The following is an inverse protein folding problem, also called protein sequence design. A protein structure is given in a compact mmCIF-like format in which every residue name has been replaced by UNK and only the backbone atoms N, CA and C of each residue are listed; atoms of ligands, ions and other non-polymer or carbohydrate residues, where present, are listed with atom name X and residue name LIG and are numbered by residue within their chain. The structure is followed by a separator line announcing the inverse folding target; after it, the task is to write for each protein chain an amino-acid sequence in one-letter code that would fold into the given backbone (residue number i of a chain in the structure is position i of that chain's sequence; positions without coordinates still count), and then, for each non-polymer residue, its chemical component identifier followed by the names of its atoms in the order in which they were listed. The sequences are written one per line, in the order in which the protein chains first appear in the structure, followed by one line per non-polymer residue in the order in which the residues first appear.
data_IF_591655770028
#
_entry.id   IF_591655770028
#
_cell.length_a   1.000
_cell.length_b   1.000
_cell.length_c   1.000
_cell.angle_alpha   90.00
_cell.angle_beta   90.00
_cell.angle_gamma   90.00
#
_symmetry.space_group_name_H-M   'P 1'
#
loop_
_entity.id
_entity.type
_entity.pdbx_description
1 polymer ?
#
# COMPACT_ATOMS: atom_id res chain seq x y z
N UNK A 1 7.60 -0.62 -4.46
CA UNK A 1 7.19 0.54 -3.72
C UNK A 1 5.78 0.14 -2.58
N UNK A 2 5.97 -0.30 -1.13
CA UNK A 2 5.29 -0.20 -0.52
C UNK A 2 4.67 0.94 0.35
N UNK A 3 3.27 1.12 0.74
CA UNK A 3 2.66 2.19 1.61
C UNK A 3 2.84 1.93 2.87
N UNK A 4 3.97 2.72 3.66
CA UNK A 4 3.21 2.05 5.24
C UNK A 4 2.08 2.65 6.00
N UNK A 5 1.98 1.54 6.76
CA UNK A 5 3.07 0.90 7.51
C UNK A 5 3.30 -0.70 6.86
N UNK A 6 2.48 -1.64 7.03
CA UNK A 6 1.86 -2.61 6.71
C UNK A 6 2.66 -3.46 4.91
N UNK A 7 2.14 -2.16 3.88
CA UNK A 7 2.51 -2.21 2.74
C UNK A 7 4.09 -2.08 2.12
N UNK A 8 4.77 -1.38 3.45
CA UNK A 8 5.98 -1.60 3.22
C UNK A 8 6.82 -2.66 3.52
N UNK A 9 5.96 -3.49 4.50
CA UNK A 9 6.53 -5.26 5.06
C UNK A 9 6.10 -5.59 3.80
N UNK A 10 5.06 -6.18 3.26
CA UNK A 10 4.49 -6.64 2.40
C UNK A 10 5.32 -6.86 1.19
N UNK A 11 5.91 -5.00 0.77
CA UNK A 11 6.42 -5.25 -0.43
C UNK A 11 8.25 -5.93 -0.48
N UNK A 12 8.56 -5.87 0.79
CA UNK A 12 9.74 -6.11 0.67
C UNK A 12 9.99 -8.55 0.97
N UNK A 13 8.45 -8.25 1.80
CA UNK A 13 8.06 -10.02 1.31
C UNK A 13 7.85 -10.10 -0.29
N UNK A 14 7.34 -9.38 -0.92
CA UNK A 14 7.36 -9.79 -2.52
C UNK A 14 8.49 -10.04 -2.95
N UNK A 15 9.37 -8.66 -2.81
CA UNK A 15 10.82 -8.89 -3.45
C UNK A 15 11.51 -9.86 -2.93
N UNK A 16 11.57 -10.36 -1.80
CA UNK A 16 12.11 -11.54 -1.64
C UNK A 16 11.52 -12.93 -2.04
N UNK A 17 10.45 -12.97 -2.20
CA UNK A 17 9.39 -13.88 -2.76
C UNK A 17 10.33 -14.01 -4.37
N UNK A 18 10.32 -12.90 -5.31
CA UNK A 18 10.85 -12.53 -7.05
C UNK A 18 12.55 -13.25 -6.48
N UNK A 19 13.13 -12.40 -5.85
CA UNK A 19 14.61 -13.40 -5.57
C UNK A 19 14.85 -14.99 -5.48
N UNK A 20 13.87 -15.34 -4.55
CA UNK A 20 13.67 -16.76 -4.68
C UNK A 20 13.40 -17.48 -6.13
N UNK A 21 11.97 -16.92 -6.57
CA UNK A 21 11.66 -17.40 -7.89
C UNK A 21 13.25 -17.06 -9.06
N UNK A 22 13.45 -16.31 -9.16
CA UNK A 22 13.62 -15.44 -10.15
C UNK A 22 15.38 -15.38 -10.53
N UNK A 23 15.87 -15.23 -8.94
CA UNK A 23 16.94 -14.76 -8.47
C UNK A 23 17.35 -13.35 -8.95
N UNK A 24 16.54 -12.37 -9.15
CA UNK A 24 16.52 -10.86 -8.94
C UNK A 24 16.62 -10.30 -8.01
N UNK A 25 17.15 -9.16 -7.84
CA UNK A 25 16.70 -8.16 -6.24
C UNK A 25 16.12 -7.08 -7.20
N UNK A 26 14.87 -7.17 -6.78
CA UNK A 26 14.16 -5.80 -6.95
C UNK A 26 14.14 -4.95 -5.80
N UNK A 27 14.98 -3.29 -6.29
CA UNK A 27 14.80 -2.42 -5.15
C UNK A 27 13.17 -2.02 -4.31
N UNK A 28 13.14 -1.96 -3.31
CA UNK A 28 12.25 -1.75 -2.36
C UNK A 28 12.02 -0.17 -1.73
N UNK A 29 11.25 0.97 -2.02
CA UNK A 29 10.74 1.43 -1.29
C UNK A 29 9.80 1.74 -0.45
N UNK A 30 9.62 2.75 0.43
CA UNK A 30 8.33 2.84 0.99
C UNK A 30 8.26 4.51 0.92
N UNK A 31 7.03 4.41 0.76
CA UNK A 31 5.97 5.68 1.22
C UNK A 31 4.99 5.82 2.24
N UNK A 32 5.19 7.23 2.69
CA UNK A 32 4.67 7.87 3.96
C UNK A 32 3.30 8.71 3.28
N UNK A 33 2.61 8.24 3.18
CA UNK A 33 0.89 9.13 2.75
C UNK A 33 0.55 10.19 3.86
N UNK A 34 1.15 10.58 4.80
CA UNK A 34 0.52 11.21 5.56
C UNK A 34 0.27 12.52 5.07
N UNK A 35 1.18 13.46 4.74
CA UNK A 35 1.02 14.51 4.35
C UNK A 35 0.11 14.67 2.78
N UNK A 36 -0.54 13.44 1.92
CA UNK A 36 -1.26 13.67 0.98
C UNK A 36 -2.70 13.37 0.90
N UNK A 37 -2.81 12.90 2.31
CA UNK A 37 -4.44 12.20 2.60
C UNK A 37 -5.59 13.41 2.90
N UNK A 38 -6.31 13.02 2.02
CA UNK A 38 -7.77 14.35 1.73
C UNK A 38 -8.21 14.27 3.27
N UNK A 39 -8.23 13.51 4.71
CA UNK A 39 -8.70 13.50 5.67
C UNK A 39 -7.82 14.28 6.52
N UNK A 40 -6.80 14.32 6.12
CA UNK A 40 -5.64 15.56 7.34
C UNK A 40 -6.05 16.35 7.92
N UNK A 41 -6.82 17.05 7.43
CA UNK A 41 -7.54 18.12 8.14
C UNK A 41 -8.77 17.99 8.86
N UNK A 42 -9.27 16.85 8.89
CA UNK A 42 -10.32 16.37 9.84
C UNK A 42 -9.61 15.70 11.49
N UNK A 43 -8.14 15.31 11.18
CA UNK A 43 -7.84 14.85 12.13
C UNK A 43 -7.02 15.98 13.50
N UNK A 44 -7.24 17.26 13.24
CA UNK A 44 -7.26 18.14 14.21
C UNK A 44 -5.73 18.28 14.95
N UNK A 45 -5.06 17.29 14.79
CA UNK A 45 -3.39 17.30 15.58
C UNK A 45 -2.16 16.79 14.30
N UNK A 46 -1.11 17.46 14.90
CA UNK A 46 0.01 17.18 14.00
C UNK A 46 0.30 16.07 13.27
N UNK A 47 0.39 15.91 11.84
CA UNK A 47 0.70 14.02 11.43
C UNK A 47 1.70 13.83 11.76
N UNK A 48 2.10 12.29 12.52
CA UNK A 48 3.21 12.06 12.96
C UNK A 48 3.83 11.46 11.71
N UNK A 49 5.03 12.33 11.37
CA UNK A 49 5.52 12.19 9.82
C UNK A 49 6.63 11.37 9.40
N UNK A 50 5.71 10.14 9.11
CA UNK A 50 6.89 8.70 9.38
C UNK A 50 7.44 9.41 8.01
N UNK A 51 9.19 9.02 7.76
CA UNK A 51 9.87 9.28 6.73
C UNK A 51 9.88 8.31 5.66
N UNK A 52 9.38 8.79 4.00
CA UNK A 52 9.26 8.25 2.68
C UNK A 52 10.83 7.82 2.39
N UNK A 53 11.26 6.95 1.89
CA UNK A 53 12.76 6.07 2.19
C UNK A 53 12.50 5.48 0.29
N UNK A 54 13.13 6.45 -0.24
CA UNK A 54 13.19 5.56 -1.63
C UNK A 54 14.68 5.77 -2.24
N UNK A 55 15.40 4.29 -2.28
CA UNK A 55 16.58 4.70 -2.74
C UNK A 55 16.90 4.32 -4.14
N UNK A 56 16.29 4.82 -5.19
CA UNK A 56 16.75 4.30 -6.67
C UNK A 56 15.54 5.56 -7.20
N UNK A 57 15.88 5.74 -8.49
CA UNK A 57 15.38 6.93 -9.73
C UNK A 57 14.00 6.33 -9.93
N UNK A 58 12.67 6.79 -9.91
CA UNK A 58 11.38 6.07 -10.04
C UNK A 58 11.18 6.35 -11.68
N UNK A 59 11.99 7.52 -12.09
CA UNK A 59 11.35 7.75 -13.79
C UNK A 59 11.97 6.91 -14.53
N UNK A 60 11.00 6.71 -15.25
CA UNK A 60 10.64 5.59 -16.52
C UNK A 60 11.23 3.80 -15.60
N UNK A 61 10.92 3.50 -14.44
CA UNK A 61 11.03 2.52 -13.94
C UNK A 61 9.50 2.30 -13.94
N UNK A 62 8.79 1.01 -13.78
CA UNK A 62 7.55 -0.09 -13.67
C UNK A 62 7.70 -0.21 -12.01
N UNK A 63 6.45 0.67 -11.96
CA UNK A 63 6.50 0.66 -10.53
C UNK A 63 5.24 -0.52 -10.08
N UNK A 64 5.43 -1.20 -9.05
CA UNK A 64 4.36 -1.60 -7.97
C UNK A 64 4.09 -1.11 -6.82
N UNK A 65 2.92 -0.51 -6.84
CA UNK A 65 2.55 0.03 -5.34
C UNK A 65 2.11 -1.28 -4.85
N UNK A 66 2.28 -1.50 -3.58
CA UNK A 66 2.24 -2.34 -2.36
C UNK A 66 1.23 -1.96 -1.07
N UNK A 67 -0.09 -2.47 -1.14
CA UNK A 67 -1.14 -2.05 0.25
C UNK A 67 -1.37 -2.93 1.02
N UNK A 68 -1.88 -3.12 2.37
CA UNK A 68 -2.44 -4.33 2.85
C UNK A 68 -3.93 -4.53 2.14
N UNK A 69 -4.96 -3.46 2.71
CA UNK A 69 -6.23 -3.53 2.29
C UNK A 69 -6.68 -2.41 1.29
N UNK A 70 -7.69 -2.57 0.21
CA UNK A 70 -7.62 -1.67 -0.64
C UNK A 70 -9.38 -1.54 -0.76
N UNK A 71 -9.88 -0.54 -0.07
CA UNK A 71 -11.12 0.49 0.24
C UNK A 71 -12.03 1.00 -0.59
N UNK A 72 -11.49 2.28 -0.13
CA UNK A 72 -12.14 3.34 -1.08
C UNK A 72 -11.33 3.94 -2.25
N UNK A 73 -9.91 3.69 -2.39
CA UNK A 73 -9.06 4.12 -3.22
C UNK A 73 -8.28 5.53 -2.68
N UNK A 74 -8.48 5.65 -1.45
CA UNK A 74 -8.49 7.11 -1.35
C UNK A 74 -6.85 6.89 -0.89
N UNK A 75 -6.51 5.79 0.01
CA UNK A 75 -5.08 5.51 0.25
C UNK A 75 -4.35 5.51 -1.19
N UNK A 76 -4.27 5.07 -2.12
CA UNK A 76 -4.32 4.44 -3.57
C UNK A 76 -3.82 6.17 -3.83
N UNK A 77 -5.01 6.75 -4.32
CA UNK A 77 -4.90 8.07 -4.64
C UNK A 77 -3.27 8.94 -3.79
N UNK A 78 -3.88 8.83 -2.56
CA UNK A 78 -2.55 9.50 -1.89
C UNK A 78 -1.11 9.05 -2.47
N UNK A 79 -1.04 7.82 -2.53
CA UNK A 79 0.16 6.89 -2.82
C UNK A 79 0.57 7.46 -4.21
N UNK A 80 -0.31 7.79 -5.17
CA UNK A 80 -0.01 8.10 -6.38
C UNK A 80 0.56 9.37 -6.50
N UNK A 81 -0.34 10.68 -5.76
CA UNK A 81 -0.35 11.61 -5.69
C UNK A 81 1.54 12.18 -5.13
N UNK A 82 2.02 11.31 -4.01
CA UNK A 82 3.70 10.88 -3.62
C UNK A 82 4.15 11.13 -4.60
N UNK A 83 3.95 9.62 -4.87
CA UNK A 83 5.16 8.86 -6.00
C UNK A 83 5.64 9.87 -7.34
N UNK A 84 4.22 10.28 -8.04
CA UNK A 84 4.41 11.46 -9.32
C UNK A 84 5.37 12.71 -8.84
N UNK A 85 5.11 12.91 -7.59
CA UNK A 85 6.49 14.26 -7.07
C UNK A 85 8.13 13.68 -7.01
N UNK A 86 8.30 12.39 -6.87
CA UNK A 86 9.54 11.80 -6.97
C UNK A 86 9.89 11.77 -7.74
N UNK A 87 9.22 11.76 -9.53
CA UNK A 87 9.58 11.46 -10.93
C UNK A 87 8.48 11.19 -11.98
N UNK A 88 9.07 10.42 -12.83
CA UNK A 88 7.77 9.89 -13.99
C UNK A 88 7.89 8.57 -13.73
N UNK A 89 7.19 7.54 -13.06
CA UNK A 89 7.60 6.24 -13.88
C UNK A 89 6.89 6.04 -15.06
N UNK A 90 7.55 4.94 -15.96
CA UNK A 90 6.96 4.80 -17.03
C UNK A 90 5.57 4.02 -17.01
N UNK A 91 5.11 3.00 -15.61
CA UNK A 91 3.58 2.58 -15.29
C UNK A 91 3.86 2.38 -13.82
N UNK A 92 2.73 2.68 -13.12
CA UNK A 92 2.52 2.17 -11.90
C UNK A 92 1.19 0.89 -11.79
N UNK A 93 1.57 -0.15 -11.16
CA UNK A 93 0.29 -0.74 -11.06
C UNK A 93 0.25 -1.22 -9.51
N UNK A 94 -1.04 -2.19 -8.92
CA UNK A 94 -1.18 -1.78 -8.11
C UNK A 94 -1.46 -3.40 -7.32
N UNK A 95 -0.65 -3.99 -6.28
CA UNK A 95 -0.83 -5.02 -5.91
C UNK A 95 -1.17 -4.66 -4.27
N UNK A 96 -2.20 -5.93 -4.17
CA UNK A 96 -2.94 -5.53 -2.28
C UNK A 96 -3.46 -6.71 -2.00
N UNK A 97 -3.06 -7.17 -0.66
CA UNK A 97 -2.96 -8.22 0.10
C UNK A 97 -5.18 -8.69 0.11
N UNK A 98 -5.60 -8.03 0.29
CA UNK A 98 -7.21 -7.76 0.29
C UNK A 98 -7.24 -6.79 -0.36
N UNK A 99 -8.65 -7.04 -1.19
CA UNK A 99 -9.93 -6.13 -1.80
C UNK A 99 -10.88 -6.30 -0.91
N UNK A 100 -11.73 -5.52 -0.22
CA UNK A 100 -12.78 -5.75 0.73
C UNK A 100 -14.09 -5.04 -0.21
N UNK A 101 -13.75 -4.36 -1.05
CA UNK A 101 -14.75 -3.46 -1.79
C UNK A 101 -15.52 -2.11 -1.31
N UNK A 102 -16.04 -1.41 -1.44
CA UNK A 102 -16.93 -0.07 -1.23
C UNK A 102 -15.68 0.84 -1.94
N UNK A 103 -15.24 0.79 -3.00
CA UNK A 103 -15.00 1.93 -4.01
C UNK A 103 -15.42 3.08 -3.77
N UNK A 104 -14.53 4.29 -3.47
CA UNK A 104 -15.51 6.02 -4.14
C UNK A 104 -14.45 6.36 -4.92
N UNK A 105 -13.58 5.67 -5.59
CA UNK A 105 -12.52 6.32 -5.89
C UNK A 105 -12.42 5.31 -7.66
N UNK A 106 -12.36 5.37 -8.73
CA UNK A 106 -11.95 4.35 -9.93
C UNK A 106 -10.68 3.94 -9.86
N UNK A 107 -10.55 3.31 -8.80
CA UNK A 107 -8.99 2.93 -8.26
C UNK A 107 -9.22 0.91 -8.73
N UNK A 108 -8.57 0.42 -9.19
CA UNK A 108 -8.28 -1.07 -9.27
C UNK A 108 -6.98 -1.39 -8.75
N UNK A 109 -7.00 -2.51 -8.12
CA UNK A 109 -5.99 -3.81 -8.58
C UNK A 109 -5.76 -4.37 -9.33
N UNK A 110 -4.49 -4.34 -9.86
CA UNK A 110 -3.65 -5.63 -11.18
C UNK A 110 -3.71 -6.82 -10.25
N UNK A 111 -2.97 -7.20 -8.95
CA UNK A 111 -3.07 -8.06 -7.91
C UNK A 111 -3.71 -8.15 -7.32
N UNK A 112 -4.46 -8.94 -6.67
CA UNK A 112 -5.10 -9.28 -5.51
C UNK A 112 -4.89 -10.57 -5.20
N UNK A 113 -4.15 -10.59 -3.32
CA UNK A 113 -4.46 -11.78 -2.74
C UNK A 113 -5.47 -12.39 -2.54
N UNK A 114 -6.70 -11.93 -2.51
CA UNK A 114 -8.06 -12.17 -1.65
C UNK A 114 -8.75 -11.02 -2.11
N UNK A 115 -10.01 -11.84 -2.90
CA UNK A 115 -10.94 -10.52 -2.61
C UNK A 115 -12.16 -11.40 -1.17
N UNK A 116 -12.53 -10.10 -0.29
CA UNK A 116 -13.44 -10.02 0.53
C UNK A 116 -14.46 -9.16 0.71
N UNK A 117 -15.57 -9.63 0.25
CA UNK A 117 -16.70 -8.49 -0.01
C UNK A 117 -16.81 -8.11 1.53
N UNK A 118 -17.25 -6.84 1.56
CA UNK A 118 -17.30 -6.70 3.25
C UNK A 118 -19.15 -5.72 3.35
N UNK A 119 -19.55 -5.85 4.31
CA UNK A 119 -20.42 -5.12 4.57
C UNK A 119 -20.11 -3.70 5.19
N UNK A 120 -20.97 -2.75 5.34
CA UNK A 120 -20.09 -1.15 5.04
C UNK A 120 -20.11 -1.38 7.08
N UNK A 121 -20.44 -2.28 7.61
CA UNK A 121 -19.78 -2.01 9.39
C UNK A 121 -19.05 -2.50 9.63
N UNK A 122 -18.73 -3.57 8.59
CA UNK A 122 -17.21 -4.19 8.67
C UNK A 122 -16.11 -3.75 7.98
N UNK A 123 -14.80 -4.33 8.78
CA UNK A 123 -13.70 -3.45 8.41
C UNK A 123 -12.97 -5.05 8.03
N UNK A 124 -11.77 -4.87 7.52
CA UNK A 124 -10.86 -6.15 7.37
C UNK A 124 -9.40 -4.92 7.90
N UNK A 125 -8.57 -6.31 8.67
CA UNK A 125 -7.62 -5.82 9.76
C UNK A 125 -6.65 -6.84 8.79
N UNK A 126 -5.45 -6.40 8.33
CA UNK A 126 -4.46 -7.56 8.34
C UNK A 126 -3.36 -6.79 9.20
N UNK A 127 -2.72 -8.46 9.64
CA UNK A 127 -1.95 -8.46 10.40
C UNK A 127 -0.30 -8.70 10.60
N UNK A 128 0.45 -8.31 10.37
CA UNK A 128 1.35 -9.33 9.85
C UNK A 128 2.87 -9.40 11.21
N UNK A 129 3.48 -9.88 10.88
CA UNK A 129 4.65 -10.20 12.19
C UNK A 129 5.69 -9.07 12.75
N UNK A 130 5.73 -8.24 11.76
CA UNK A 130 6.49 -7.45 12.27
C UNK A 130 5.82 -6.24 12.75
N UNK A 131 4.44 -6.19 12.67
CA UNK A 131 4.05 -4.83 13.35
C UNK A 131 2.95 -5.52 14.34
N UNK A 132 2.43 -6.70 14.23
CA UNK A 132 1.69 -7.22 14.62
C UNK A 132 1.94 -8.54 15.90
N UNK A 133 2.90 -9.25 15.49
CA UNK A 133 3.63 -10.72 16.21
C UNK A 133 3.03 -11.41 15.63
N UNK A 134 2.30 -11.32 14.30
CA UNK A 134 1.59 -12.32 13.91
C UNK A 134 0.87 -11.91 12.24
N UNK A 135 0.84 -13.19 11.64
CA UNK A 135 0.42 -13.17 10.20
C UNK A 135 -1.35 -13.44 10.28
N UNK A 136 -1.99 -13.06 10.10
CA UNK A 136 -3.71 -13.19 9.80
C UNK A 136 -4.42 -11.73 9.27
N UNK A 137 -5.37 -12.29 8.43
CA UNK A 137 -6.08 -11.25 8.20
C UNK A 137 -7.58 -11.26 9.06
N UNK A 138 -8.42 -10.69 9.43
CA UNK A 138 -9.52 -10.66 10.09
C UNK A 138 -10.85 -9.94 10.03
N UNK A 139 -11.80 -10.04 9.93
CA UNK A 139 -12.50 -9.16 9.46
C UNK A 139 -13.63 -8.92 10.93
N UNK A 140 -13.60 -7.05 11.40
CA UNK A 140 -13.85 -7.10 12.46
C UNK A 140 -15.36 -6.37 12.18
N UNK A 141 -16.34 -6.26 13.10
CA UNK A 141 -17.74 -5.02 13.09
C UNK A 141 -17.24 -4.25 13.81
N UNK A 142 -17.87 -2.90 13.37
CA UNK A 142 -17.78 -1.26 13.95
C UNK A 142 -18.82 -2.07 15.12
#
# INVERSE_FOLDING_TARGET
MGIRSRGAYLAQRLAECVKKIDGEEVPVGALDITLYRDDLTLLGAQPVVRKTEIGFDVTDKNIILVDDVLYTGRTIRAALSELIDFGRPKTIQLAVLVDRGHRELPIRADYVGKNIPTAQDETVEARLIEVDGKDEVVIVEK
#
